data_IF_946850323707
#
_entry.id   IF_946850323707
#
_cell.length_a   1.000
_cell.length_b   1.000
_cell.length_c   1.000
_cell.angle_alpha   90.00
_cell.angle_beta   90.00
_cell.angle_gamma   90.00
#
_symmetry.space_group_name_H-M   'P 1'
#
loop_
_entity.id
_entity.type
_entity.pdbx_description
1 polymer ?
#
# COMPACT_ATOMS: atom_id res chain seq x y z
N UNK A 1 15.01 21.52 -5.02
CA UNK A 1 14.51 20.17 -5.18
C UNK A 1 15.26 19.20 -3.83
N UNK A 2 14.36 18.44 -2.80
CA UNK A 2 14.74 17.64 -1.40
C UNK A 2 15.25 16.43 -2.52
N UNK A 3 15.98 15.60 -1.43
CA UNK A 3 16.42 13.98 -1.61
C UNK A 3 15.31 12.86 -1.08
N UNK A 4 14.51 12.20 -2.21
CA UNK A 4 13.48 11.38 -1.31
C UNK A 4 14.91 10.14 -0.92
N UNK A 5 14.59 9.85 0.56
CA UNK A 5 15.16 8.63 1.03
C UNK A 5 13.99 7.39 0.87
N UNK A 6 14.42 6.52 0.33
CA UNK A 6 14.08 5.04 -0.07
C UNK A 6 14.62 4.14 0.80
N UNK A 7 13.73 3.15 1.51
CA UNK A 7 13.67 2.16 2.29
C UNK A 7 14.18 0.68 1.59
N UNK A 8 15.15 0.05 1.30
CA UNK A 8 15.11 -1.29 0.25
C UNK A 8 14.87 -2.40 1.26
N UNK A 9 14.03 -3.55 1.04
CA UNK A 9 13.32 -3.94 1.28
C UNK A 9 14.65 -5.62 0.87
N UNK A 10 14.61 -6.55 1.68
CA UNK A 10 15.07 -8.15 1.21
C UNK A 10 14.29 -8.87 1.00
N UNK A 11 14.53 -9.84 -0.16
CA UNK A 11 13.50 -10.91 -0.43
C UNK A 11 12.20 -10.85 -1.37
N UNK A 12 11.12 -11.07 -0.64
CA UNK A 12 9.83 -11.20 -1.52
C UNK A 12 9.23 -9.60 -1.06
N UNK A 13 8.89 -9.13 -1.83
CA UNK A 13 8.67 -7.75 -1.58
C UNK A 13 7.67 -7.43 -2.36
N UNK A 14 6.48 -6.56 -1.86
CA UNK A 14 5.24 -6.03 -2.81
C UNK A 14 6.02 -4.45 -2.94
N UNK A 15 5.63 -3.85 -4.33
CA UNK A 15 6.13 -2.59 -4.94
C UNK A 15 5.05 -2.16 -5.38
N UNK A 16 5.33 -0.74 -5.51
CA UNK A 16 4.37 0.08 -6.10
C UNK A 16 4.62 -0.48 -7.99
N UNK A 17 3.04 -0.63 -7.98
CA UNK A 17 3.05 -1.07 -9.78
C UNK A 17 3.81 0.39 -10.20
N UNK A 18 3.51 1.47 -10.54
CA UNK A 18 4.07 2.76 -11.23
C UNK A 18 5.75 2.57 -11.04
N UNK A 19 5.77 2.54 -10.11
CA UNK A 19 7.73 3.04 -10.19
C UNK A 19 8.44 2.21 -9.57
N UNK A 20 7.90 0.92 -9.14
CA UNK A 20 8.26 -0.77 -8.34
C UNK A 20 9.48 0.19 -6.62
N UNK A 21 8.94 1.17 -6.25
CA UNK A 21 9.03 1.51 -4.69
C UNK A 21 8.55 0.67 -3.85
N UNK A 22 9.98 -0.36 -2.90
CA UNK A 22 9.25 -0.92 -2.53
C UNK A 22 8.28 -0.82 -0.61
N UNK A 23 7.18 -1.22 -1.06
CA UNK A 23 5.99 -0.96 0.08
C UNK A 23 5.89 -1.60 0.89
N UNK A 24 6.16 -3.01 1.21
CA UNK A 24 5.85 -3.80 2.13
C UNK A 24 6.10 -5.04 2.11
N UNK A 25 6.22 -6.26 2.73
CA UNK A 25 6.53 -7.20 2.86
C UNK A 25 5.02 -8.68 2.75
N UNK A 26 5.13 -9.46 2.81
CA UNK A 26 4.20 -10.50 2.56
C UNK A 26 3.88 -10.65 4.15
N UNK A 27 4.79 -11.45 4.93
CA UNK A 27 4.83 -11.33 6.02
C UNK A 27 3.88 -10.25 6.78
N UNK A 28 4.09 -8.79 6.42
CA UNK A 28 2.74 -8.20 6.85
C UNK A 28 1.96 -7.99 6.72
N UNK A 29 1.28 -9.00 6.03
CA UNK A 29 -0.42 -8.93 5.17
C UNK A 29 -0.92 -9.80 6.86
N UNK A 30 -2.10 -8.98 6.93
CA UNK A 30 -2.72 -9.70 7.85
C UNK A 30 -3.90 -9.83 7.41
N UNK A 31 -4.72 -9.85 6.44
CA UNK A 31 -5.86 -10.25 5.59
C UNK A 31 -6.05 -9.51 4.21
N UNK A 32 -6.34 -10.59 3.60
CA UNK A 32 -6.41 -10.47 2.44
C UNK A 32 -8.33 -10.03 2.06
N UNK A 33 -8.83 -9.00 1.66
CA UNK A 33 -10.09 -8.82 1.44
C UNK A 33 -10.83 -8.58 0.11
N UNK A 34 -11.62 -9.49 -0.87
CA UNK A 34 -12.05 -9.40 -1.81
C UNK A 34 -13.84 -8.86 -1.80
N UNK A 35 -13.78 -7.81 -2.07
CA UNK A 35 -14.90 -7.23 -2.63
C UNK A 35 -15.40 -7.42 -3.97
N UNK A 36 -16.20 -8.08 -4.26
CA UNK A 36 -16.89 -8.19 -5.91
C UNK A 36 -15.43 -7.91 -6.57
N UNK A 37 -15.40 -7.00 -7.85
CA UNK A 37 -13.90 -7.14 -8.38
C UNK A 37 -12.89 -5.98 -7.56
N UNK A 38 -13.28 -5.67 -6.82
CA UNK A 38 -11.92 -5.00 -5.66
C UNK A 38 -11.62 -6.07 -4.54
N UNK A 39 -10.01 -6.39 -4.78
CA UNK A 39 -8.88 -6.64 -3.73
C UNK A 39 -7.83 -5.41 -3.16
N UNK A 40 -8.29 -6.04 -1.80
CA UNK A 40 -7.55 -5.19 -0.90
C UNK A 40 -6.58 -6.26 -0.02
N UNK A 41 -5.46 -5.65 0.13
CA UNK A 41 -4.55 -6.02 1.11
C UNK A 41 -4.37 -5.13 2.70
N UNK A 42 -4.67 -5.57 3.93
CA UNK A 42 -4.36 -5.27 5.03
C UNK A 42 -3.02 -5.30 5.54
N UNK A 43 -2.27 -4.73 5.86
CA UNK A 43 -0.68 -4.35 6.11
C UNK A 43 -0.81 -4.00 7.33
N UNK A 44 -0.32 -4.98 8.74
CA UNK A 44 0.39 -4.25 9.89
C UNK A 44 1.55 -3.24 9.94
N UNK A 45 2.29 -3.25 8.67
CA UNK A 45 3.31 -2.22 8.56
C UNK A 45 3.50 -1.89 6.92
N UNK A 46 4.13 -0.63 6.75
CA UNK A 46 3.98 -0.38 4.92
C UNK A 46 5.70 0.75 5.43
N UNK A 47 6.42 0.62 4.47
CA UNK A 47 7.90 1.65 4.00
C UNK A 47 7.70 2.18 2.69
N UNK A 48 8.11 3.27 2.75
CA UNK A 48 8.37 4.25 1.71
C UNK A 48 6.69 4.73 1.35
N UNK A 49 6.12 5.49 2.08
CA UNK A 49 4.82 5.99 1.86
C UNK A 49 4.67 6.93 2.42
N UNK A 50 3.72 7.86 2.47
CA UNK A 50 3.38 9.48 2.87
C UNK A 50 1.67 9.40 3.28
N UNK A 51 0.67 9.60 4.22
CA UNK A 51 -0.06 9.89 4.25
C UNK A 51 -0.95 11.00 3.81
N UNK A 52 -1.96 11.32 2.96
CA UNK A 52 -2.62 12.54 3.36
C UNK A 52 -3.88 12.74 3.48
N UNK A 53 -4.38 13.56 4.23
CA UNK A 53 -5.81 14.05 5.16
C UNK A 53 -6.75 14.10 4.14
N UNK A 54 -7.85 13.39 4.48
CA UNK A 54 -9.52 13.73 3.55
C UNK A 54 -9.99 14.72 4.22
N UNK A 55 -9.95 15.99 4.11
CA UNK A 55 -11.32 16.87 4.25
C UNK A 55 -12.18 16.81 4.92
N UNK A 56 -12.79 15.73 4.21
CA UNK A 56 -14.44 15.40 3.99
C UNK A 56 -14.46 14.65 5.25
N UNK A 57 -13.73 13.76 5.71
CA UNK A 57 -13.90 12.19 6.36
C UNK A 57 -12.25 11.97 6.96
N UNK A 58 -12.20 12.90 8.13
CA UNK A 58 -10.65 13.09 8.87
C UNK A 58 -10.15 11.38 9.65
N UNK A 59 -11.28 10.31 9.53
CA UNK A 59 -11.06 8.78 10.15
C UNK A 59 -10.22 8.22 9.29
N UNK A 60 -10.66 8.88 8.07
CA UNK A 60 -9.85 8.50 6.91
C UNK A 60 -8.67 9.21 5.54
N UNK A 61 -7.55 8.63 5.85
CA UNK A 61 -6.50 9.16 4.92
C UNK A 61 -6.27 8.15 4.05
N UNK A 62 -5.51 8.88 2.86
CA UNK A 62 -4.82 8.07 1.70
C UNK A 62 -3.19 7.85 1.75
N UNK A 63 -3.15 7.10 1.42
CA UNK A 63 -1.77 6.42 1.47
C UNK A 63 -1.17 6.76 0.25
N UNK A 64 -0.18 7.33 0.06
CA UNK A 64 0.53 7.48 -1.45
C UNK A 64 2.21 6.70 -1.23
N UNK A 65 2.53 6.68 -2.17
CA UNK A 65 4.03 6.39 -2.50
C UNK A 65 4.52 7.37 -2.68
N UNK A 66 5.80 7.16 -1.80
CA UNK A 66 6.47 8.56 -1.95
C UNK A 66 7.68 8.34 -3.44
N UNK A 67 8.10 7.62 -4.19
CA UNK A 67 8.49 7.65 -4.84
C UNK A 67 7.71 8.21 -6.40
N UNK A 68 6.86 7.77 -6.89
CA UNK A 68 5.40 8.60 -7.75
C UNK A 68 4.11 9.13 -7.10
N UNK A 69 4.26 9.33 -6.32
CA UNK A 69 2.63 9.54 -5.41
C UNK A 69 1.71 9.40 -6.20
N UNK A 70 1.67 8.16 -6.50
CA UNK A 70 0.45 7.53 -6.67
C UNK A 70 -0.49 7.25 -6.00
N UNK A 71 -1.81 6.80 -5.94
CA UNK A 71 -2.35 6.45 -4.78
C UNK A 71 -2.84 5.00 -4.67
N UNK A 72 -2.07 4.70 -3.30
CA UNK A 72 -2.31 3.18 -3.44
C UNK A 72 -3.25 2.67 -2.33
N UNK A 73 -3.83 2.90 -1.71
CA UNK A 73 -4.75 2.40 -0.32
C UNK A 73 -5.04 3.99 0.68
N UNK A 74 -5.34 3.43 1.85
CA UNK A 74 -6.60 4.04 2.42
C UNK A 74 -5.98 3.36 3.84
N UNK A 75 -5.42 4.88 5.08
CA UNK A 75 -5.28 4.45 6.15
C UNK A 75 -7.07 4.57 7.51
N UNK A 76 -6.98 3.85 8.37
CA UNK A 76 -7.97 3.76 8.73
C UNK A 76 -7.56 4.05 10.17
N UNK A 77 -7.56 5.11 11.06
CA UNK A 77 -7.36 5.65 12.26
C UNK A 77 -7.78 4.88 13.34
N UNK A 78 -9.23 4.32 12.89
CA UNK A 78 -9.96 3.72 13.79
C UNK A 78 -10.04 1.60 13.41
N UNK A 79 -9.34 1.88 13.13
CA UNK A 79 -9.72 -0.09 12.43
C UNK A 79 -8.18 -1.16 13.83
N UNK A 80 -8.78 -1.65 14.41
CA UNK A 80 -8.27 -2.33 15.14
C UNK A 80 -8.05 -3.59 14.84
N UNK A 81 -7.81 -4.03 13.78
CA UNK A 81 -7.57 -5.52 12.88
C UNK A 81 -6.29 -4.87 11.64
N UNK A 82 -5.76 -3.66 12.15
CA UNK A 82 -4.56 -3.38 11.04
C UNK A 82 -5.27 -2.40 10.17
N UNK A 83 -4.75 -1.18 10.41
CA UNK A 83 -5.19 0.49 9.84
C UNK A 83 -4.71 0.41 8.59
N UNK A 84 -3.42 -0.56 7.75
CA UNK A 84 -3.04 -0.43 6.20
C UNK A 84 -4.08 -1.06 5.23
N UNK A 85 -5.02 -0.59 4.59
CA UNK A 85 -5.64 -0.60 3.04
C UNK A 85 -5.09 -0.50 2.32
N UNK A 86 -4.47 -1.30 1.36
CA UNK A 86 -4.04 -1.43 0.00
C UNK A 86 -4.55 -2.04 -1.21
N UNK A 87 -4.84 -1.16 -2.14
CA UNK A 87 -5.11 -1.75 -3.39
C UNK A 87 -4.59 -2.78 -4.00
N UNK A 88 -4.71 -3.88 -4.23
CA UNK A 88 -3.90 -4.93 -4.84
C UNK A 88 -3.96 -4.68 -6.11
N UNK A 89 -4.52 -3.71 -7.03
CA UNK A 89 -4.33 -3.35 -8.45
C UNK A 89 -2.64 -2.79 -8.91
N UNK A 90 -2.58 -2.00 -7.39
CA UNK A 90 -1.64 -1.03 -7.43
C UNK A 90 -0.23 -1.42 -7.28
N UNK A 91 -0.38 -2.72 -6.59
CA UNK A 91 0.82 -3.79 -6.07
C UNK A 91 1.20 -4.45 -6.98
N UNK A 92 2.70 -4.63 -7.19
CA UNK A 92 3.50 -5.25 -7.95
C UNK A 92 3.96 -6.43 -7.07
N UNK A 93 3.81 -7.64 -7.27
CA UNK A 93 4.04 -8.79 -6.00
C UNK A 93 4.33 -9.98 -6.05
N UNK A 94 5.14 -10.83 -5.63
CA UNK A 94 5.48 -12.27 -5.52
C UNK A 94 3.94 -12.83 -6.17
N UNK A 95 3.28 -13.02 -5.79
CA UNK A 95 2.05 -13.54 -6.90
C UNK A 95 1.86 -12.89 -8.11
N UNK A 96 2.33 -12.12 -8.56
CA UNK A 96 2.21 -11.47 -10.03
C UNK A 96 1.06 -10.19 -9.58
N UNK A 97 0.88 -9.23 -10.96
CA UNK A 97 -0.02 -8.40 -10.64
C UNK A 97 -1.43 -9.23 -11.24
N UNK A 98 -2.50 -8.24 -11.20
CA UNK A 98 -3.77 -8.37 -11.31
C UNK A 98 -4.37 -8.25 -13.06
N UNK A 99 -3.21 -7.90 -13.46
CA UNK A 99 -3.49 -7.68 -15.02
C UNK A 99 -2.76 -8.98 -15.68
N UNK A 100 -2.31 -9.38 -14.85
CA UNK A 100 -1.13 -10.53 -15.62
C UNK A 100 -2.28 -12.21 -15.81
N UNK A 101 -3.39 -12.20 -15.98
CA UNK A 101 -4.38 -13.07 -16.10
C UNK A 101 -5.10 -12.64 -17.09
#
# INVERSE_FOLDING_TARGET
MGRVFVIELEGAVYTCKECHTHLGLPNDIITKKIQATLITYNFSRLFNTFLAERKSKPALQDIFCVGCANLIGMYRVSDKWGPYWLLRRELHGPEGSDDEV
#
